data_IF_502173981984
#
_entry.id   IF_502173981984
#
_cell.length_a   1.000
_cell.length_b   1.000
_cell.length_c   1.000
_cell.angle_alpha   90.00
_cell.angle_beta   90.00
_cell.angle_gamma   90.00
#
_symmetry.space_group_name_H-M   'P 1'
#
loop_
_entity.id
_entity.type
_entity.pdbx_description
1 polymer ?
#
# COMPACT_ATOMS: atom_id res chain seq x y z
N UNK A 1 30.22 -1.81 -26.16
CA UNK A 1 29.53 -0.85 -25.25
C UNK A 1 28.64 0.18 -25.63
N UNK A 2 27.65 0.56 -25.12
CA UNK A 2 26.72 1.58 -25.95
C UNK A 2 27.36 2.74 -25.34
N UNK A 3 27.32 3.75 -26.88
CA UNK A 3 27.15 5.24 -26.71
C UNK A 3 25.96 5.82 -26.55
N UNK A 4 25.35 6.80 -25.72
CA UNK A 4 24.71 7.22 -25.34
C UNK A 4 24.90 9.00 -25.96
N UNK A 5 24.80 9.66 -26.67
CA UNK A 5 24.88 11.33 -26.83
C UNK A 5 23.03 12.11 -26.81
N UNK A 6 23.30 12.55 -26.30
CA UNK A 6 22.04 14.19 -25.84
C UNK A 6 22.02 14.52 -27.54
N UNK A 7 20.61 14.82 -28.04
CA UNK A 7 20.80 15.89 -28.76
C UNK A 7 20.31 17.45 -28.98
N UNK A 8 19.89 17.65 -27.60
CA UNK A 8 19.67 18.83 -27.10
C UNK A 8 20.83 20.23 -26.64
N UNK A 9 20.80 20.97 -27.00
CA UNK A 9 21.47 22.35 -26.36
C UNK A 9 21.82 21.52 -24.60
N UNK A 10 23.27 22.50 -24.28
CA UNK A 10 23.84 22.09 -22.71
C UNK A 10 22.41 22.64 -22.28
N UNK A 11 22.02 22.74 -21.17
CA UNK A 11 20.58 22.57 -19.93
C UNK A 11 21.63 23.52 -18.92
N UNK A 12 20.85 23.86 -18.05
CA UNK A 12 21.20 24.20 -16.90
C UNK A 12 22.25 23.36 -16.38
N UNK A 13 23.31 23.82 -15.27
CA UNK A 13 24.15 22.97 -14.75
C UNK A 13 23.46 22.34 -13.43
N UNK A 14 23.92 21.28 -13.26
CA UNK A 14 23.34 20.27 -12.03
C UNK A 14 23.65 20.91 -10.88
N UNK A 15 22.84 21.41 -9.60
CA UNK A 15 23.01 21.90 -8.33
C UNK A 15 23.28 20.51 -7.52
N UNK A 16 24.25 20.66 -6.61
CA UNK A 16 24.51 19.80 -5.43
C UNK A 16 24.24 20.44 -4.36
N UNK A 17 23.48 19.90 -3.01
CA UNK A 17 22.78 20.43 -1.96
C UNK A 17 23.45 19.31 -0.85
N UNK A 18 24.00 19.85 0.01
CA UNK A 18 24.52 19.15 1.52
C UNK A 18 23.97 19.85 2.53
N UNK A 19 22.83 18.69 3.13
CA UNK A 19 22.09 19.41 4.33
C UNK A 19 23.08 18.31 5.53
N UNK A 20 22.73 18.77 6.79
CA UNK A 20 23.50 18.27 7.72
C UNK A 20 22.21 17.18 8.23
N UNK A 21 20.96 17.34 7.98
CA UNK A 21 19.92 15.96 8.34
C UNK A 21 19.01 16.32 7.15
N UNK A 22 18.35 14.49 7.41
CA UNK A 22 17.25 14.11 6.31
C UNK A 22 16.09 15.21 6.32
N UNK A 23 15.83 16.18 7.49
CA UNK A 23 14.60 17.19 7.60
C UNK A 23 15.25 18.53 6.92
N UNK A 24 16.57 19.02 7.37
CA UNK A 24 16.72 19.72 6.86
C UNK A 24 17.11 19.90 5.14
N UNK A 25 17.18 18.72 4.59
CA UNK A 25 17.57 18.26 3.23
C UNK A 25 16.30 18.80 2.74
N UNK A 26 15.23 17.71 3.65
CA UNK A 26 13.46 18.07 2.88
C UNK A 26 13.10 19.31 2.42
N UNK A 27 13.18 20.17 3.62
CA UNK A 27 13.10 21.39 3.32
C UNK A 27 13.86 22.31 2.58
N UNK A 28 15.32 22.00 2.19
CA UNK A 28 16.15 22.76 1.40
C UNK A 28 15.13 22.36 0.04
N UNK A 29 15.10 21.10 -0.26
CA UNK A 29 14.30 20.42 -1.73
C UNK A 29 13.21 21.90 -1.73
N UNK A 30 12.45 21.18 -1.04
CA UNK A 30 10.66 21.91 -0.78
C UNK A 30 11.07 23.48 -1.37
N UNK A 31 12.25 24.29 -0.60
CA UNK A 31 12.25 25.40 -0.83
C UNK A 31 12.75 25.69 -2.18
N UNK A 32 13.83 24.99 -2.68
CA UNK A 32 14.09 24.96 -4.03
C UNK A 32 13.38 25.19 -5.04
N UNK A 33 11.73 23.98 -4.63
CA UNK A 33 11.11 23.85 -5.39
C UNK A 33 10.12 24.95 -5.90
N UNK A 34 9.68 25.72 -4.31
CA UNK A 34 8.83 27.17 -4.23
C UNK A 34 9.41 28.08 -5.07
N UNK A 35 11.15 28.16 -4.98
CA UNK A 35 11.59 29.15 -5.58
C UNK A 35 11.50 28.93 -6.83
N UNK A 36 11.63 28.18 -7.79
CA UNK A 36 11.48 27.58 -8.95
C UNK A 36 10.19 27.93 -9.40
N UNK A 37 9.04 27.30 -8.94
CA UNK A 37 7.54 27.92 -9.39
C UNK A 37 7.47 29.53 -9.37
N UNK A 38 8.05 30.19 -8.55
CA UNK A 38 7.98 31.71 -8.50
C UNK A 38 8.49 32.60 -9.23
N UNK A 39 9.51 31.90 -9.48
CA UNK A 39 10.90 32.58 -10.55
C UNK A 39 9.89 31.97 -11.92
N UNK A 40 9.61 30.79 -11.84
CA UNK A 40 9.83 30.26 -13.23
C UNK A 40 8.37 29.83 -13.92
N UNK A 41 7.47 30.62 -13.24
CA UNK A 41 6.58 30.15 -13.30
C UNK A 41 5.91 28.57 -13.84
N UNK A 42 6.52 27.90 -13.18
CA UNK A 42 6.62 26.37 -13.45
C UNK A 42 5.05 25.82 -12.53
N UNK A 43 4.51 25.17 -13.29
CA UNK A 43 3.46 24.13 -12.53
C UNK A 43 4.24 23.36 -11.38
N UNK A 44 3.44 23.04 -10.19
CA UNK A 44 4.23 21.87 -9.57
C UNK A 44 3.93 20.61 -10.28
N UNK A 45 3.27 20.38 -11.37
CA UNK A 45 3.31 19.05 -11.79
C UNK A 45 4.80 18.57 -12.83
N UNK A 46 5.47 19.65 -12.64
CA UNK A 46 6.92 19.66 -13.30
C UNK A 46 7.92 19.09 -12.56
N UNK A 47 7.49 19.37 -11.82
CA UNK A 47 8.55 18.32 -10.37
C UNK A 47 8.43 17.19 -10.02
N UNK A 48 9.04 16.49 -10.22
CA UNK A 48 9.43 14.87 -9.70
C UNK A 48 10.81 14.40 -8.78
N UNK A 49 9.99 14.11 -7.48
CA UNK A 49 11.32 13.82 -6.33
C UNK A 49 11.89 12.22 -6.41
N UNK A 50 13.22 12.24 -6.68
CA UNK A 50 13.50 10.63 -6.87
C UNK A 50 14.25 10.35 -5.89
N UNK A 51 13.82 9.59 -4.63
CA UNK A 51 14.84 8.71 -3.74
C UNK A 51 14.90 7.39 -3.60
N UNK A 52 15.76 7.19 -2.90
CA UNK A 52 16.23 5.60 -2.88
C UNK A 52 15.05 4.59 -2.25
N UNK A 53 14.33 4.60 -0.99
CA UNK A 53 13.64 3.96 -0.16
C UNK A 53 12.53 4.31 0.16
N UNK A 54 11.48 3.82 0.02
CA UNK A 54 10.16 4.85 0.62
C UNK A 54 9.71 5.08 2.34
N UNK A 55 10.85 4.75 2.84
CA UNK A 55 10.68 5.80 4.27
C UNK A 55 11.88 7.00 4.07
N UNK A 56 12.62 7.24 2.97
CA UNK A 56 12.58 8.68 2.95
C UNK A 56 11.52 9.64 2.51
N UNK A 57 10.38 9.08 1.65
CA UNK A 57 9.39 10.04 1.23
C UNK A 57 8.63 10.15 2.67
N UNK A 58 8.73 10.17 3.88
CA UNK A 58 8.13 10.61 4.72
C UNK A 58 8.44 12.38 5.43
N UNK A 59 9.58 12.19 5.25
CA UNK A 59 10.18 13.48 5.66
C UNK A 59 9.97 14.48 4.47
N UNK A 60 9.89 14.17 3.16
CA UNK A 60 9.76 14.82 1.91
C UNK A 60 7.99 15.37 1.95
N UNK A 61 7.59 14.45 2.56
CA UNK A 61 5.20 14.17 2.46
C UNK A 61 5.77 15.45 3.61
N UNK A 62 6.51 15.19 4.74
CA UNK A 62 5.82 16.59 5.71
C UNK A 62 6.34 17.66 5.75
N UNK A 63 7.87 17.91 4.83
CA UNK A 63 8.40 19.28 4.40
C UNK A 63 7.41 19.95 3.33
N UNK A 64 6.55 19.12 2.42
CA UNK A 64 5.48 19.61 1.77
C UNK A 64 4.56 19.92 2.09
N UNK A 65 3.77 19.26 3.18
CA UNK A 65 2.43 19.66 3.77
C UNK A 65 2.82 20.84 4.76
N UNK A 66 3.71 21.12 5.14
CA UNK A 66 4.50 22.04 6.02
C UNK A 66 4.15 23.28 5.08
N UNK A 67 4.28 23.22 3.99
CA UNK A 67 4.43 24.57 2.70
C UNK A 67 2.90 24.60 1.79
N UNK A 68 2.25 23.49 2.17
CA UNK A 68 0.95 23.16 1.69
C UNK A 68 1.02 23.05 -0.12
N UNK A 69 1.92 22.47 -0.02
CA UNK A 69 2.56 22.42 -1.65
C UNK A 69 1.56 20.71 -1.54
N UNK A 70 0.82 20.72 -3.19
CA UNK A 70 0.24 19.71 -3.48
C UNK A 70 1.02 18.69 -4.22
N UNK A 71 1.19 17.62 -3.51
CA UNK A 71 1.37 16.18 -3.81
C UNK A 71 1.17 15.16 -4.32
N UNK A 72 2.09 13.93 -4.85
CA UNK A 72 1.39 13.35 -5.34
C UNK A 72 2.69 11.79 -5.05
N UNK A 73 2.27 11.07 -4.33
CA UNK A 73 3.01 9.84 -3.51
C UNK A 73 3.39 8.16 -4.66
N UNK A 74 3.90 8.41 -5.48
CA UNK A 74 3.91 7.06 -6.17
C UNK A 74 4.86 6.28 -5.97
N UNK A 75 4.20 4.68 -5.13
CA UNK A 75 4.90 3.74 -4.40
C UNK A 75 4.60 3.54 -3.14
N UNK A 76 4.05 4.11 -2.72
CA UNK A 76 3.60 4.34 -1.15
C UNK A 76 2.89 3.22 -0.95
N UNK A 77 1.75 2.80 0.55
CA UNK A 77 0.86 1.58 0.43
C UNK A 77 0.21 1.42 -0.78
N UNK A 78 0.18 0.47 -1.29
CA UNK A 78 -0.68 -0.03 -2.23
C UNK A 78 -2.00 0.23 -1.76
N UNK A 79 -3.03 0.79 -2.62
CA UNK A 79 -4.43 0.65 -2.21
C UNK A 79 -5.00 -0.53 -1.53
N UNK A 80 -4.33 -1.72 -2.20
CA UNK A 80 -4.86 -3.06 -2.01
C UNK A 80 -4.34 -3.48 -0.79
N UNK A 81 -3.07 -2.61 0.41
CA UNK A 81 -2.52 -3.24 1.44
C UNK A 81 -3.19 -2.48 2.56
N UNK A 82 -4.65 -1.59 2.66
CA UNK A 82 -5.49 -1.39 3.55
C UNK A 82 -5.66 -2.66 3.84
N UNK A 83 -6.03 -2.83 5.32
CA UNK A 83 -6.86 -3.48 5.96
C UNK A 83 -8.07 -3.47 5.43
N UNK A 84 -9.21 -2.57 5.67
CA UNK A 84 -9.87 -2.61 5.03
C UNK A 84 -10.09 -2.99 3.38
N UNK A 85 -9.72 -2.66 2.37
CA UNK A 85 -9.78 -3.02 1.06
C UNK A 85 -9.15 -4.70 1.21
N UNK A 86 -8.22 -5.34 1.99
CA UNK A 86 -8.37 -6.32 1.49
C UNK A 86 -9.55 -7.33 2.27
N UNK A 87 -10.45 -6.87 3.52
CA UNK A 87 -11.34 -7.29 4.01
C UNK A 87 -12.43 -7.32 3.35
N UNK A 88 -12.78 -6.30 3.00
CA UNK A 88 -13.77 -6.12 1.01
C UNK A 88 -13.27 -6.98 0.34
N UNK A 89 -12.17 -7.44 -0.47
CA UNK A 89 -11.60 -8.24 -1.19
C UNK A 89 -11.95 -9.73 -0.99
N UNK A 90 -11.88 -9.85 0.58
CA UNK A 90 -12.11 -11.55 0.88
C UNK A 90 -13.35 -11.20 0.77
N UNK A 91 -14.47 -10.68 1.18
CA UNK A 91 -15.77 -11.44 1.53
C UNK A 91 -16.32 -11.06 -0.34
N UNK A 92 -15.54 -10.21 -1.26
CA UNK A 92 -16.06 -10.35 -2.69
C UNK A 92 -15.44 -11.86 -3.27
N UNK A 93 -14.05 -12.28 -2.70
CA UNK A 93 -13.65 -13.23 -3.45
C UNK A 93 -13.85 -14.59 -2.77
N UNK A 94 -14.87 -14.74 -1.56
CA UNK A 94 -16.02 -15.51 -0.89
C UNK A 94 -17.04 -16.00 -2.00
N UNK A 95 -17.63 -14.62 -2.28
CA UNK A 95 -19.20 -14.73 -3.14
C UNK A 95 -18.41 -15.43 -4.43
N UNK A 96 -17.24 -15.17 -4.94
CA UNK A 96 -16.88 -15.63 -6.32
C UNK A 96 -16.42 -17.14 -6.40
N UNK A 97 -16.29 -17.27 -5.31
CA UNK A 97 -15.40 -18.43 -5.49
C UNK A 97 -15.85 -19.48 -3.82
N UNK A 98 -16.20 -19.77 -3.31
CA UNK A 98 -16.55 -20.44 -1.88
C UNK A 98 -15.62 -21.08 -1.57
N UNK A 99 -14.64 -22.46 -2.24
CA UNK A 99 -13.50 -22.76 -2.01
C UNK A 99 -12.03 -22.23 -0.99
N UNK A 100 -12.71 -20.43 -1.32
CA UNK A 100 -10.86 -20.19 -0.51
C UNK A 100 -11.15 -19.77 0.64
N UNK A 101 -10.59 -20.59 1.08
CA UNK A 101 -9.96 -20.54 3.00
C UNK A 101 -9.50 -19.56 3.76
N UNK A 102 -8.66 -18.62 2.68
CA UNK A 102 -8.13 -17.97 3.50
C UNK A 102 -8.74 -16.21 3.05
N UNK A 103 -9.38 -16.22 2.15
CA UNK A 103 -10.79 -15.14 1.65
C UNK A 103 -11.60 -15.55 3.29
N UNK A 104 -11.89 -16.78 3.16
CA UNK A 104 -13.12 -17.38 4.75
C UNK A 104 -12.39 -16.63 6.08
N UNK A 105 -11.06 -17.52 5.80
CA UNK A 105 -10.54 -16.83 7.36
C UNK A 105 -10.77 -15.41 7.49
N UNK A 106 -10.12 -14.72 7.05
CA UNK A 106 -10.40 -13.48 6.81
C UNK A 106 -11.59 -12.46 7.13
N UNK A 107 -12.76 -13.07 6.18
CA UNK A 107 -14.27 -12.69 6.25
C UNK A 107 -14.43 -13.04 7.64
N UNK A 108 -14.19 -13.78 8.24
CA UNK A 108 -14.92 -14.77 9.31
C UNK A 108 -14.50 -13.57 10.44
N UNK A 109 -13.01 -13.45 10.39
CA UNK A 109 -12.22 -12.73 11.82
C UNK A 109 -13.03 -11.28 11.64
N UNK A 110 -12.98 -10.61 10.78
CA UNK A 110 -13.68 -9.40 10.63
C UNK A 110 -15.16 -9.34 9.79
N UNK A 111 -15.81 -8.34 10.41
CA UNK A 111 -16.16 -7.93 12.59
C UNK A 111 -15.85 -9.24 13.25
N UNK A 112 -15.58 -8.69 14.56
CA UNK A 112 -15.60 -10.23 15.29
C UNK A 112 -17.40 -10.53 15.94
N UNK A 113 -17.08 -11.80 14.82
CA UNK A 113 -18.39 -12.67 14.90
C UNK A 113 -18.15 -13.38 16.46
N UNK A 114 -17.40 -13.23 17.41
CA UNK A 114 -17.22 -14.15 18.67
C UNK A 114 -16.66 -15.73 18.07
N UNK A 115 -16.42 -15.90 16.99
CA UNK A 115 -15.87 -16.99 16.47
C UNK A 115 -14.03 -17.18 16.56
N UNK A 116 -13.76 -17.87 17.94
CA UNK A 116 -12.39 -18.19 18.06
C UNK A 116 -11.56 -18.89 17.24
N UNK A 117 -10.17 -18.53 17.22
CA UNK A 117 -9.21 -19.41 16.00
C UNK A 117 -9.27 -20.89 16.28
N UNK A 118 -9.58 -21.10 17.85
CA UNK A 118 -9.68 -22.56 18.23
C UNK A 118 -10.77 -23.57 17.04
N UNK A 119 -12.23 -22.50 17.45
CA UNK A 119 -13.08 -23.48 16.76
C UNK A 119 -12.59 -23.18 15.08
N UNK A 120 -12.28 -22.05 14.48
CA UNK A 120 -11.90 -22.02 13.01
C UNK A 120 -11.38 -22.77 12.47
N UNK A 121 -9.88 -23.17 13.67
CA UNK A 121 -9.14 -24.54 13.43
C UNK A 121 -9.96 -26.14 13.25
N UNK A 122 -11.26 -26.21 14.33
CA UNK A 122 -11.87 -27.29 14.45
C UNK A 122 -12.59 -27.23 12.85
N UNK A 123 -13.22 -26.33 12.47
CA UNK A 123 -14.07 -26.50 11.50
C UNK A 123 -13.07 -26.43 10.31
N UNK A 124 -12.13 -26.36 10.24
CA UNK A 124 -11.18 -26.30 9.47
C UNK A 124 -10.64 -27.82 9.08
N UNK A 125 -10.26 -28.37 10.20
CA UNK A 125 -9.68 -30.02 10.47
C UNK A 125 -11.19 -30.79 9.94
N UNK A 126 -12.32 -30.23 10.13
CA UNK A 126 -13.56 -31.18 10.36
C UNK A 126 -13.98 -31.19 8.54
N UNK A 127 -13.79 -29.75 7.97
CA UNK A 127 -14.26 -29.80 6.33
C UNK A 127 -12.95 -30.60 5.30
N UNK A 128 -11.91 -30.57 6.32
CA UNK A 128 -10.47 -31.59 5.41
C UNK A 128 -11.27 -33.11 5.55
N UNK A 129 -11.43 -33.43 6.46
CA UNK A 129 -11.94 -35.15 6.47
C UNK A 129 -13.19 -35.22 5.80
N UNK A 130 -13.94 -34.30 5.63
CA UNK A 130 -15.11 -34.56 4.66
C UNK A 130 -14.50 -33.96 2.93
N UNK A 131 -13.32 -33.45 2.87
CA UNK A 131 -12.80 -33.58 1.32
C UNK A 131 -13.37 -32.02 1.14
N UNK A 132 -14.30 -31.18 1.54
CA UNK A 132 -15.18 -30.41 1.63
C UNK A 132 -14.63 -28.89 2.14
N UNK A 133 -14.81 -27.70 1.60
CA UNK A 133 -14.37 -26.33 1.99
C UNK A 133 -15.03 -25.78 3.33
N UNK A 134 -13.78 -25.38 4.03
CA UNK A 134 -14.77 -24.58 5.22
C UNK A 134 -15.77 -24.10 4.90
N UNK A 135 -16.20 -23.08 3.95
CA UNK A 135 -17.52 -22.70 3.50
C UNK A 135 -18.93 -23.77 3.27
N UNK A 136 -18.37 -24.56 2.29
CA UNK A 136 -19.41 -25.59 2.11
C UNK A 136 -19.28 -26.88 3.40
N UNK A 137 -18.92 -26.93 4.30
CA UNK A 137 -18.74 -27.88 5.48
C UNK A 137 -19.98 -26.98 5.98
N UNK A 138 -20.11 -25.44 6.29
CA UNK A 138 -20.92 -24.78 6.98
C UNK A 138 -22.24 -24.80 6.08
N UNK A 139 -22.16 -25.15 4.89
CA UNK A 139 -23.59 -25.82 3.99
C UNK A 139 -24.62 -26.81 4.61
N UNK A 140 -23.10 -27.82 4.09
CA UNK A 140 -23.87 -29.49 4.11
C UNK A 140 -23.58 -30.17 5.33
N UNK A 141 -22.61 -29.51 6.66
CA UNK A 141 -22.03 -30.36 7.26
C UNK A 141 -23.00 -30.11 8.38
N UNK A 142 -23.22 -31.09 9.99
CA UNK A 142 -23.99 -31.09 10.72
C UNK A 142 -22.86 -30.06 11.75
N UNK A 143 -23.34 -29.00 11.86
CA UNK A 143 -22.17 -28.12 12.77
C UNK A 143 -22.11 -28.62 14.26
N UNK A 144 -22.94 -29.54 14.60
CA UNK A 144 -22.67 -30.47 15.87
C UNK A 144 -21.86 -31.25 15.45
N UNK A 145 -22.07 -32.24 14.71
CA UNK A 145 -20.35 -32.88 14.68
C UNK A 145 -19.10 -32.93 14.63
N UNK A 146 -19.40 -31.17 14.01
CA UNK A 146 -17.78 -30.45 14.59
C UNK A 146 -17.69 -29.98 15.99
N UNK A 147 -18.49 -29.82 16.67
CA UNK A 147 -18.01 -29.77 18.72
C UNK A 147 -18.28 -28.24 18.72
N UNK A 148 -19.35 -27.94 18.04
CA UNK A 148 -19.09 -25.98 17.53
C UNK A 148 -20.39 -25.92 18.15
#
# INVERSE_FOLDING_TARGET
>A
RKECFARSEPGEKIDLLGAYTDAEEAFQVVSSILNKVYTSRAGYGEFAILYRTNAQSRLLEEALRKRNIPYKVYGGFSFYERAEVKDLMAYMRLVVNPNDEEAFRRAVAIPSRGIGDVSLQKLGTAALFAGLSSFGYIQQGDLEAAGL
#
